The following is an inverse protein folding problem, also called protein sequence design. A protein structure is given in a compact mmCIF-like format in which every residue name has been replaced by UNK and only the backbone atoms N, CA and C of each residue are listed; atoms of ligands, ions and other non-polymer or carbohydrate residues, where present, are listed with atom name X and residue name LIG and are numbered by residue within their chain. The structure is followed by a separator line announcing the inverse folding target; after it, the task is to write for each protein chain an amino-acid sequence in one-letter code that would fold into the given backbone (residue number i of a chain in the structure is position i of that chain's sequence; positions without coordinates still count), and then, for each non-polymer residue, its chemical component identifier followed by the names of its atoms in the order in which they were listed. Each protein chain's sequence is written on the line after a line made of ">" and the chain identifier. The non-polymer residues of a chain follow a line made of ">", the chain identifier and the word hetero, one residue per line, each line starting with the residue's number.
data_IF_038057812364
#
_entry.id   IF_038057812364
#
_cell.length_a   1.000
_cell.length_b   1.000
_cell.length_c   1.000
_cell.angle_alpha   90.00
_cell.angle_beta   90.00
_cell.angle_gamma   90.00
#
_symmetry.space_group_name_H-M   'P 1'
#
loop_
_entity.id
_entity.type
_entity.pdbx_description
1 polymer ?
#
# COMPACT_ATOMS: atom_id res chain seq x y z
N UNK A 1 26.05 0.48 -5.13
CA UNK A 1 25.93 1.42 -4.33
C UNK A 1 26.21 1.75 -2.46
N UNK A 2 26.30 2.24 -1.87
CA UNK A 2 26.50 2.45 -0.37
C UNK A 2 25.33 1.82 -0.12
N UNK A 3 25.22 0.83 0.98
CA UNK A 3 23.44 0.33 1.49
C UNK A 3 23.53 1.67 2.46
N UNK A 4 24.14 2.99 2.71
CA UNK A 4 24.00 3.56 3.69
C UNK A 4 22.80 4.24 2.70
N UNK A 5 23.12 4.60 1.57
CA UNK A 5 22.06 5.43 0.78
C UNK A 5 20.59 5.21 0.43
N UNK A 6 20.31 4.02 -0.15
CA UNK A 6 18.93 2.71 0.30
C UNK A 6 18.11 2.56 1.73
N UNK A 7 18.94 3.42 3.02
CA UNK A 7 18.27 2.97 4.05
C UNK A 7 16.75 3.83 4.33
N UNK A 8 16.83 4.97 4.01
CA UNK A 8 16.09 5.75 4.31
C UNK A 8 14.79 5.27 3.64
N UNK A 9 14.71 4.90 2.31
CA UNK A 9 13.63 4.41 1.46
C UNK A 9 13.42 3.25 2.05
N UNK A 10 14.30 2.06 2.16
CA UNK A 10 14.28 0.86 3.24
C UNK A 10 12.97 0.91 4.03
N UNK A 11 13.51 2.32 4.77
CA UNK A 11 13.12 2.13 6.45
C UNK A 11 11.41 2.72 5.98
N UNK A 12 11.12 3.22 5.34
CA UNK A 12 10.00 4.05 5.21
C UNK A 12 8.78 3.00 4.65
N UNK A 13 9.22 2.12 3.78
CA UNK A 13 8.73 1.22 3.22
C UNK A 13 8.22 -0.08 4.28
N UNK A 14 9.25 -0.14 5.00
CA UNK A 14 9.18 -1.39 6.20
C UNK A 14 8.47 -0.38 7.20
N UNK A 15 8.35 0.89 7.33
CA UNK A 15 7.24 1.09 8.42
C UNK A 15 5.90 1.45 7.26
N UNK A 16 6.05 1.69 6.21
CA UNK A 16 4.45 1.68 6.22
C UNK A 16 3.66 0.65 5.95
N UNK A 17 4.91 -0.41 5.56
CA UNK A 17 4.48 -2.36 5.81
C UNK A 17 3.59 -2.60 6.97
N UNK A 18 4.46 -1.97 7.83
CA UNK A 18 4.25 -2.67 9.18
C UNK A 18 2.94 -1.38 10.08
N UNK A 19 2.80 -0.26 9.57
CA UNK A 19 1.46 0.24 9.89
C UNK A 19 0.47 -0.21 9.30
N UNK A 20 0.44 -0.29 7.37
CA UNK A 20 -0.56 -0.79 7.09
C UNK A 20 -1.30 -1.89 7.50
N UNK A 21 -0.42 -2.77 7.32
CA UNK A 21 -0.92 -4.43 8.34
C UNK A 21 -0.77 -4.31 9.55
N UNK A 22 -0.70 -3.80 10.49
CA UNK A 22 -0.83 -3.41 11.69
C UNK A 22 -2.51 -3.02 11.91
N UNK A 23 -3.00 -2.26 11.33
CA UNK A 23 -4.39 -1.39 10.79
C UNK A 23 -4.97 -2.30 10.49
N UNK A 24 -4.83 -2.81 9.13
CA UNK A 24 -5.31 -4.00 8.69
C UNK A 24 -6.13 -4.86 9.67
N UNK A 25 -5.05 -5.78 9.83
CA UNK A 25 -5.59 -7.14 11.01
C UNK A 25 -5.66 -6.45 12.07
N UNK A 26 -5.55 -5.52 12.64
CA UNK A 26 -6.70 -5.02 13.97
C UNK A 26 -7.41 -4.64 13.74
N UNK A 27 -8.12 -4.47 12.77
CA UNK A 27 -9.78 -3.80 12.29
C UNK A 27 -10.09 -5.27 12.06
N UNK A 28 -9.81 -5.84 11.16
CA UNK A 28 -10.35 -7.47 11.37
C UNK A 28 -10.57 -8.51 12.09
N UNK A 29 -9.57 -8.38 13.29
CA UNK A 29 -9.50 -9.13 14.36
C UNK A 29 -10.47 -8.90 15.46
N UNK A 30 -10.94 -7.24 15.46
CA UNK A 30 -11.60 -7.00 16.82
C UNK A 30 -13.36 -6.78 15.79
N UNK A 31 -13.02 -7.45 14.59
CA UNK A 31 -14.62 -7.50 14.38
C UNK A 31 -15.18 -7.75 14.85
N UNK A 32 -15.24 -9.07 15.33
CA UNK A 32 -15.70 -10.46 15.92
C UNK A 32 -16.18 -9.86 17.58
N UNK A 33 -15.63 -8.31 17.84
CA UNK A 33 -16.26 -8.05 19.12
C UNK A 33 -17.18 -7.28 18.72
N UNK A 34 -17.16 -6.71 17.72
CA UNK A 34 -18.38 -5.47 17.74
C UNK A 34 -19.38 -6.07 16.44
N UNK A 35 -20.51 -5.78 16.14
CA UNK A 35 -21.08 -5.12 14.71
C UNK A 35 -20.88 -4.10 14.12
N UNK A 36 -20.91 -2.81 14.97
CA UNK A 36 -19.93 -1.59 15.01
C UNK A 36 -18.80 -1.44 14.11
N UNK A 37 -18.26 -2.19 14.02
CA UNK A 37 -16.72 -2.70 13.14
C UNK A 37 -16.90 -3.24 11.65
N UNK A 38 -18.36 -3.66 11.89
CA UNK A 38 -18.39 -4.31 10.41
C UNK A 38 -18.89 -3.40 9.56
N UNK A 39 -19.60 -2.55 9.97
CA UNK A 39 -20.26 -1.24 9.43
C UNK A 39 -19.19 -0.32 9.31
N UNK A 40 -18.15 0.01 10.32
CA UNK A 40 -17.02 1.19 10.22
C UNK A 40 -16.19 0.78 8.67
N UNK A 41 -15.82 -0.90 8.59
CA UNK A 41 -14.83 -1.38 7.72
C UNK A 41 -15.46 -0.91 6.59
N UNK A 42 -16.76 -1.43 6.49
CA UNK A 42 -17.92 -1.35 5.21
C UNK A 42 -17.92 0.47 4.79
N UNK A 43 -18.07 1.43 5.58
CA UNK A 43 -18.20 2.66 5.27
C UNK A 43 -16.33 3.18 4.89
N UNK A 44 -15.54 2.86 5.48
CA UNK A 44 -14.35 3.07 5.07
C UNK A 44 -13.56 2.72 3.78
N UNK A 45 -14.11 1.17 3.68
CA UNK A 45 -13.60 0.97 2.01
C UNK A 45 -14.66 2.06 1.22
N UNK A 46 -15.78 1.92 1.05
CA UNK A 46 -16.93 2.52 0.54
C UNK A 46 -16.13 4.09 0.16
N UNK A 47 -15.98 4.87 1.26
CA UNK A 47 -15.03 6.17 1.12
C UNK A 47 -13.88 5.79 0.32
N UNK A 48 -12.79 5.06 0.79
CA UNK A 48 -11.74 4.83 -0.30
C UNK A 48 -11.96 4.28 -1.81
N UNK A 49 -13.34 3.27 -1.95
CA UNK A 49 -13.26 3.31 -3.28
C UNK A 49 -14.12 4.12 -4.24
N UNK A 50 -14.69 5.03 -3.59
CA UNK A 50 -15.21 6.89 -3.69
C UNK A 50 -13.79 7.67 -4.30
N UNK A 51 -13.04 7.36 -3.17
CA UNK A 51 -11.63 8.63 -3.75
C UNK A 51 -10.92 7.66 -4.53
N UNK A 52 -10.87 6.62 -5.21
CA UNK A 52 -10.08 5.90 -5.97
C UNK A 52 -10.58 5.98 -7.04
N UNK A 53 -12.25 5.54 -7.57
CA UNK A 53 -12.80 6.21 -8.83
C UNK A 53 -12.68 7.37 -9.07
N UNK A 54 -12.75 8.81 -7.90
CA UNK A 54 -12.73 9.98 -8.26
C UNK A 54 -10.95 10.67 -9.12
N UNK A 55 -10.49 9.80 -8.22
CA UNK A 55 -9.02 10.10 -8.91
C UNK A 55 -8.60 9.12 -10.30
N UNK A 56 -9.53 8.07 -10.51
CA UNK A 56 -9.08 7.17 -11.33
C UNK A 56 -9.72 8.23 -13.04
N UNK A 57 -10.86 9.41 -12.51
CA UNK A 57 -11.22 9.80 -13.54
C UNK A 57 -11.18 11.53 -13.82
N UNK A 58 -11.03 11.85 -12.85
CA UNK A 58 -10.82 13.44 -12.68
C UNK A 58 -8.87 13.28 -12.97
N UNK A 59 -8.45 14.48 -13.89
CA UNK A 59 -7.06 14.97 -14.34
C UNK A 59 -6.55 13.71 -14.68
N UNK A 60 -7.13 12.18 -14.79
CA UNK A 60 -6.06 11.35 -14.69
C UNK A 60 -6.87 10.47 -16.82
N UNK A 61 -5.43 10.90 -17.52
CA UNK A 61 -5.14 10.80 -19.01
C UNK A 61 -4.77 9.10 -18.99
N UNK A 62 -3.88 8.85 -17.77
CA UNK A 62 -2.88 7.24 -18.58
C UNK A 62 -3.99 6.42 -17.70
N UNK A 63 -4.00 5.50 -19.19
CA UNK A 63 -4.70 4.51 -18.91
C UNK A 63 -4.56 3.36 -18.03
N UNK A 64 -3.39 3.22 -17.39
CA UNK A 64 -2.51 1.88 -16.76
C UNK A 64 -3.11 2.93 -15.47
N UNK A 65 -2.64 3.60 -15.20
CA UNK A 65 -3.48 4.47 -13.65
C UNK A 65 -4.77 4.48 -13.13
N UNK A 66 -5.52 4.46 -14.79
CA UNK A 66 -7.08 4.77 -14.49
C UNK A 66 -7.58 3.31 -13.92
N UNK A 67 -6.87 2.17 -14.98
CA UNK A 67 -7.14 0.85 -14.54
C UNK A 67 -7.31 0.16 -13.19
N UNK A 68 -5.75 1.00 -12.93
CA UNK A 68 -5.33 0.33 -11.37
C UNK A 68 -6.46 0.96 -10.19
N UNK A 69 -6.88 1.93 -10.24
CA UNK A 69 -7.30 3.01 -9.77
C UNK A 69 -8.96 2.53 -9.60
N UNK A 70 -9.42 1.56 -10.59
CA UNK A 70 -11.07 0.92 -11.20
C UNK A 70 -10.81 -0.15 -9.92
N UNK A 71 -9.52 -1.03 -10.58
CA UNK A 71 -9.52 -2.20 -9.57
C UNK A 71 -9.57 -2.02 -8.13
N UNK A 72 -8.76 -1.20 -7.68
CA UNK A 72 -8.50 -1.32 -6.39
C UNK A 72 -9.96 -0.67 -5.74
N UNK A 73 -10.82 -0.09 -6.51
CA UNK A 73 -12.01 0.47 -6.15
C UNK A 73 -13.32 -0.52 -5.96
N UNK A 74 -12.84 -1.68 -7.26
CA UNK A 74 -14.18 -2.62 -7.34
C UNK A 74 -13.29 -3.76 -6.13
N UNK A 75 -12.44 -3.99 -5.65
CA UNK A 75 -11.65 -4.46 -4.64
C UNK A 75 -12.34 -4.06 -2.92
N UNK A 76 -11.93 -2.65 -2.75
CA UNK A 76 -12.54 -2.03 -2.06
C UNK A 76 -14.22 -2.29 -1.84
N UNK A 77 -14.96 -2.15 -2.82
CA UNK A 77 -16.06 -2.46 -2.89
C UNK A 77 -17.08 -3.95 -2.38
N UNK A 78 -16.28 -5.06 -3.19
CA UNK A 78 -16.37 -6.35 -2.55
C UNK A 78 -15.72 -6.43 -1.22
N UNK A 79 -14.90 -6.11 -0.54
CA UNK A 79 -14.34 -6.04 0.62
C UNK A 79 -15.34 -5.60 1.86
N UNK A 80 -15.58 -4.23 1.12
CA UNK A 80 -16.79 -3.78 2.04
C UNK A 80 -18.09 -4.50 2.10
N UNK A 81 -18.14 -4.63 1.13
CA UNK A 81 -19.78 -5.58 0.72
C UNK A 81 -20.13 -7.16 1.90
N UNK A 82 -18.70 -7.49 1.66
CA UNK A 82 -18.07 -8.60 2.23
C UNK A 82 -18.20 -8.78 4.02
N UNK A 83 -17.26 -7.21 4.46
CA UNK A 83 -17.08 -7.30 5.46
C UNK A 83 -18.50 -6.88 6.43
N UNK A 84 -19.73 -6.15 5.61
CA UNK A 84 -20.81 -5.73 6.25
C UNK A 84 -21.78 -6.77 6.49
N UNK A 85 -21.89 -7.68 5.38
CA UNK A 85 -23.06 -8.74 5.44
C UNK A 85 -22.42 -10.16 6.12
N UNK A 86 -21.31 -10.08 6.86
CA UNK A 86 -21.00 -11.26 7.40
C UNK A 86 -21.60 -11.55 8.85
N UNK A 87 -22.19 -12.21 9.01
CA UNK A 87 -23.01 -12.94 10.39
C UNK A 87 -22.19 -12.68 11.34
N UNK A 88 -22.37 -13.10 12.57
CA UNK A 88 -21.84 -12.94 13.82
C UNK A 88 -21.12 -14.37 14.01
N UNK A 89 -21.64 -15.19 13.65
CA UNK A 89 -21.89 -16.77 14.38
C UNK A 89 -20.18 -16.96 13.17
N UNK A 90 -19.95 -16.55 12.05
CA UNK A 90 -19.36 -16.84 11.16
C UNK A 90 -17.70 -16.85 11.91
N UNK A 91 -17.71 -16.59 12.61
CA UNK A 91 -16.11 -16.14 13.26
C UNK A 91 -15.80 -16.92 13.81
N UNK A 92 -16.87 -17.77 14.48
CA UNK A 92 -16.79 -19.11 15.65
C UNK A 92 -17.29 -20.15 14.75
N UNK A 93 -17.81 -20.37 13.86
CA UNK A 93 -18.73 -21.62 13.57
C UNK A 93 -17.91 -21.91 11.98
N UNK A 94 -17.28 -21.23 11.71
CA UNK A 94 -16.81 -21.37 10.21
C UNK A 94 -15.53 -22.43 9.54
N UNK A 95 -15.61 -22.88 9.07
CA UNK A 95 -14.10 -24.05 8.67
C UNK A 95 -13.01 -22.86 8.69
N UNK A 96 -11.72 -22.75 9.23
CA UNK A 96 -10.38 -22.30 9.12
C UNK A 96 -10.42 -22.00 7.61
N UNK A 97 -10.56 -22.52 6.45
CA UNK A 97 -10.21 -22.05 4.87
C UNK A 97 -11.93 -21.23 4.88
N UNK A 98 -12.77 -21.21 4.98
CA UNK A 98 -13.90 -20.32 4.54
C UNK A 98 -13.76 -19.02 5.56
N UNK A 99 -12.76 -18.81 6.75
CA UNK A 99 -13.01 -17.84 7.53
C UNK A 99 -11.46 -17.14 6.93
N UNK A 100 -10.77 -17.91 6.41
CA UNK A 100 -9.75 -17.35 6.12
C UNK A 100 -9.63 -16.40 4.84
N UNK A 101 -10.43 -17.56 3.78
CA UNK A 101 -11.12 -16.65 2.77
C UNK A 101 -11.26 -15.46 2.46
N UNK A 102 -12.40 -15.61 3.64
CA UNK A 102 -13.40 -14.19 3.83
C UNK A 102 -12.70 -13.03 4.24
N UNK A 103 -11.99 -13.31 5.25
CA UNK A 103 -10.54 -12.18 5.84
C UNK A 103 -9.84 -11.66 5.16
N UNK A 104 -9.37 -12.60 4.20
CA UNK A 104 -8.58 -12.39 2.73
C UNK A 104 -9.23 -11.52 1.85
N UNK A 105 -10.14 -11.38 1.91
CA UNK A 105 -11.19 -10.83 0.63
C UNK A 105 -10.82 -9.27 1.61
N UNK A 106 -11.46 -9.24 3.03
CA UNK A 106 -11.55 -8.25 3.54
C UNK A 106 -9.99 -7.15 3.80
N UNK A 107 -8.84 -8.23 3.98
CA UNK A 107 -7.64 -7.50 4.17
C UNK A 107 -7.19 -6.89 3.14
N UNK A 108 -7.26 -7.71 1.92
CA UNK A 108 -7.14 -7.51 0.29
C UNK A 108 -7.22 -5.76 -0.02
N UNK A 109 -8.78 -5.63 0.61
CA UNK A 109 -9.46 -4.74 0.07
C UNK A 109 -8.63 -3.25 0.73
N UNK A 110 -8.49 -3.13 2.39
CA UNK A 110 -7.52 -2.73 3.20
C UNK A 110 -6.35 -2.67 2.90
N UNK A 111 -5.75 -3.39 2.91
CA UNK A 111 -4.13 -2.82 2.22
C UNK A 111 -3.75 -2.49 0.91
N UNK A 112 -4.41 -3.18 -0.24
CA UNK A 112 -4.60 -2.43 -1.63
C UNK A 112 -5.31 -1.02 -1.62
N UNK A 113 -5.64 -0.62 -0.95
CA UNK A 113 -6.88 0.80 -0.63
C UNK A 113 -5.79 1.83 -0.31
N UNK A 114 -4.96 1.15 0.65
CA UNK A 114 -3.67 2.24 1.52
C UNK A 114 -2.21 2.00 -0.01
N UNK A 115 -2.06 1.00 0.31
CA UNK A 115 -0.77 0.85 -0.69
C UNK A 115 -1.00 1.36 -2.07
N UNK A 116 -1.90 1.80 -2.53
CA UNK A 116 -2.22 2.47 -3.67
C UNK A 116 -1.64 3.69 -3.78
N UNK A 117 -1.40 4.44 -2.96
CA UNK A 117 -1.34 5.85 -2.50
C UNK A 117 -0.02 5.58 -2.21
N UNK A 118 0.74 4.72 -1.58
CA UNK A 118 2.06 4.97 -1.44
C UNK A 118 2.82 5.38 -2.07
N UNK A 119 2.96 5.24 -3.44
CA UNK A 119 3.76 6.26 -4.09
C UNK A 119 3.73 7.58 -4.21
N UNK A 120 2.56 7.98 -4.00
CA UNK A 120 2.25 9.59 -3.40
C UNK A 120 3.26 9.88 -2.47
N UNK A 121 3.31 9.02 -1.43
CA UNK A 121 3.92 9.09 0.05
C UNK A 121 5.16 9.59 -0.34
N UNK A 122 5.76 8.26 -0.57
CA UNK A 122 7.03 7.81 -1.26
C UNK A 122 7.51 9.56 -1.78
N UNK A 123 6.96 9.87 -2.73
CA UNK A 123 7.13 10.84 -3.20
C UNK A 123 7.17 11.87 -2.92
N UNK A 124 6.42 12.45 -1.76
CA UNK A 124 6.71 13.83 -0.77
C UNK A 124 8.23 13.64 0.01
N UNK A 125 8.76 12.51 -0.27
CA UNK A 125 10.34 12.72 1.08
C UNK A 125 11.87 12.79 -0.16
N UNK A 126 11.77 13.67 -0.05
CA UNK A 126 13.54 14.08 -1.32
C UNK A 126 14.61 13.00 -1.74
N UNK A 127 14.75 11.79 -0.72
CA UNK A 127 15.29 11.22 -1.13
C UNK A 127 14.62 9.99 -2.03
N UNK A 128 12.94 9.80 -2.26
CA UNK A 128 12.69 9.13 -2.98
C UNK A 128 13.20 9.40 -4.36
N UNK A 129 13.12 10.56 -5.02
CA UNK A 129 13.59 11.18 -6.31
C UNK A 129 14.91 10.53 -6.48
N UNK A 130 15.96 10.56 -5.53
CA UNK A 130 17.35 9.43 -5.76
C UNK A 130 17.39 8.40 -6.13
N UNK A 131 16.25 7.43 -5.67
CA UNK A 131 16.32 6.33 -6.07
C UNK A 131 14.87 5.68 -6.58
N UNK A 132 14.57 6.93 -7.28
CA UNK A 132 13.47 6.46 -8.26
C UNK A 132 13.80 5.64 -9.77
N UNK A 133 13.54 3.88 -9.36
CA UNK A 133 14.46 3.50 -10.16
C UNK A 133 13.97 3.08 -11.30
N UNK A 134 13.68 3.85 -12.09
CA UNK A 134 13.32 4.21 -13.34
C UNK A 134 11.70 3.35 -13.36
N UNK A 135 11.02 2.65 -12.39
CA UNK A 135 9.86 2.68 -12.78
C UNK A 135 9.14 3.84 -12.17
N UNK A 136 7.99 3.79 -13.51
CA UNK A 136 6.81 4.63 -13.54
C UNK A 136 6.11 4.41 -11.95
N UNK A 137 5.66 5.63 -11.52
CA UNK A 137 4.55 5.60 -10.06
C UNK A 137 3.30 4.31 -10.15
N UNK A 138 2.86 3.95 -11.42
CA UNK A 138 1.89 3.02 -11.78
C UNK A 138 2.40 1.87 -11.00
N UNK A 139 3.60 1.49 -11.89
CA UNK A 139 4.57 0.19 -11.48
C UNK A 139 4.84 0.18 -10.23
N UNK A 140 5.46 1.27 -9.29
CA UNK A 140 5.50 1.14 -7.88
C UNK A 140 4.37 0.99 -7.31
N UNK A 141 3.16 1.43 -7.51
CA UNK A 141 1.78 1.02 -6.88
C UNK A 141 1.00 -0.24 -6.76
N UNK A 142 1.44 -0.97 -8.11
CA UNK A 142 0.87 -2.18 -8.55
C UNK A 142 2.40 -3.18 -7.62
N UNK A 143 3.50 -3.16 -7.49
CA UNK A 143 4.15 -3.70 -7.29
C UNK A 143 3.86 -4.16 -5.39
N UNK A 144 3.95 -2.51 -4.65
CA UNK A 144 3.32 -2.41 -3.13
C UNK A 144 2.09 -3.14 -3.00
N UNK A 145 1.46 -3.09 -4.21
CA UNK A 145 -0.31 -4.04 -3.91
C UNK A 145 0.19 -5.44 -3.65
N UNK A 146 0.97 -5.74 -4.83
CA UNK A 146 0.83 -7.53 -5.17
C UNK A 146 1.65 -7.87 -3.66
N UNK A 147 2.92 -7.16 -3.16
CA UNK A 147 3.63 -6.99 -1.76
C UNK A 147 2.55 -6.97 -0.76
N UNK A 148 1.94 -6.44 -0.39
CA UNK A 148 1.08 -6.85 0.74
C UNK A 148 -0.21 -7.08 0.19
N UNK A 149 -0.34 -8.17 -0.96
CA UNK A 149 -1.43 -8.74 -1.06
C UNK A 149 -0.95 -10.31 -0.38
N UNK A 150 0.06 -10.63 -0.34
CA UNK A 150 0.75 -12.00 -0.14
C UNK A 150 1.04 -11.64 1.71
N UNK A 151 1.20 -10.46 1.90
CA UNK A 151 0.97 -10.35 3.39
C UNK A 151 -0.54 -10.37 4.38
N UNK A 152 -1.73 -9.99 3.21
CA UNK A 152 -2.78 -10.19 3.51
C UNK A 152 -3.15 -11.39 3.33
N UNK A 153 -2.81 -12.36 2.31
CA UNK A 153 -3.29 -13.76 2.28
C UNK A 153 -2.50 -14.63 3.95
N UNK A 154 -0.88 -14.18 4.17
CA UNK A 154 -0.67 -14.97 5.86
C UNK A 154 -1.48 -14.50 6.75
N UNK A 155 -1.53 -12.83 6.97
CA UNK A 155 -2.52 -12.40 7.76
C UNK A 155 -4.07 -13.27 7.77
N UNK A 156 -4.70 -13.23 6.66
CA UNK A 156 -6.31 -13.94 7.12
C UNK A 156 -5.96 -15.49 7.82
N UNK A 157 -5.14 -16.19 7.12
CA UNK A 157 -4.87 -17.63 7.75
C UNK A 157 -4.72 -17.73 9.38
N UNK A 158 -3.54 -16.79 9.72
CA UNK A 158 -3.23 -16.64 10.68
C UNK A 158 -4.13 -15.84 12.02
N UNK A 159 -5.08 -14.84 11.38
CA UNK A 159 -6.41 -14.38 12.36
C UNK A 159 -7.22 -15.55 11.97
N UNK A 160 -7.51 -16.45 10.98
CA UNK A 160 -8.50 -17.66 10.71
C UNK A 160 -8.19 -18.71 11.67
N UNK A 161 -7.00 -18.82 11.75
CA UNK A 161 -6.37 -20.43 12.81
C UNK A 161 -6.82 -20.17 14.60
N UNK A 162 -7.22 -18.76 14.81
CA UNK A 162 -7.16 -18.49 16.36
C UNK A 162 -8.74 -19.44 16.75
N UNK A 163 -8.52 -20.16 17.47
CA UNK A 163 -9.83 -20.77 18.18
C UNK A 163 -9.84 -20.13 19.83
N UNK A 164 -11.12 -20.62 20.24
CA UNK A 164 -11.53 -20.71 21.57
C UNK A 164 -12.59 -19.88 21.48
N UNK A 165 -13.19 -19.52 22.86
CA UNK A 165 -14.38 -18.37 23.07
C UNK A 165 -13.38 -17.39 22.73
N UNK A 166 -14.62 -16.09 22.77
CA UNK A 166 -14.40 -14.77 22.30
C UNK A 166 -13.09 -14.18 22.86
N UNK A 167 -13.02 -14.13 24.09
CA UNK A 167 -11.59 -13.25 24.48
C UNK A 167 -10.86 -13.59 24.10
N UNK A 168 -10.38 -15.05 23.96
CA UNK A 168 -9.20 -16.08 23.97
C UNK A 168 -8.97 -16.32 22.09
N UNK A 169 -9.99 -15.86 21.70
CA UNK A 169 -9.58 -15.93 20.42
C UNK A 169 -8.71 -14.80 19.49
N UNK A 170 -9.31 -13.37 20.62
CA UNK A 170 -8.70 -11.84 20.20
C UNK A 170 -7.63 -12.07 20.48
N UNK A 171 -6.89 -12.13 21.56
CA UNK A 171 -5.49 -12.49 22.00
C UNK A 171 -4.80 -13.50 21.55
N UNK A 172 -5.16 -14.61 20.76
CA UNK A 172 -4.53 -15.56 20.25
C UNK A 172 -4.21 -14.91 19.04
N UNK A 173 -5.37 -14.57 18.21
CA UNK A 173 -5.23 -13.59 16.67
C UNK A 173 -4.19 -12.31 17.17
N UNK A 174 -4.20 -11.64 17.76
CA UNK A 174 -3.13 -10.65 18.43
C UNK A 174 -1.52 -11.32 18.11
N UNK A 175 -1.55 -12.40 18.97
CA UNK A 175 -0.12 -12.83 19.11
C UNK A 175 -0.01 -13.41 18.31
N UNK A 176 -0.75 -14.30 17.51
CA UNK A 176 -0.29 -15.29 16.03
C UNK A 176 0.21 -13.96 14.82
N UNK A 177 -0.40 -12.63 15.08
CA UNK A 177 -0.16 -11.34 13.81
C UNK A 177 0.88 -10.69 14.41
N UNK A 178 1.76 -10.73 15.32
CA UNK A 178 2.78 -10.05 15.54
C UNK A 178 3.93 -10.97 14.77
N UNK A 179 3.74 -12.14 14.65
CA UNK A 179 4.95 -12.20 13.36
C UNK A 179 4.67 -12.01 11.55
N UNK A 180 3.60 -11.56 11.16
CA UNK A 180 3.20 -11.19 10.37
C UNK A 180 3.32 -9.73 9.85
N UNK A 181 3.43 -9.01 11.39
CA UNK A 181 4.02 -7.40 11.40
C UNK A 181 5.11 -7.37 10.91
N UNK A 182 5.88 -8.27 11.52
CA UNK A 182 7.38 -8.06 11.59
C UNK A 182 7.65 -8.79 10.25
N UNK A 183 7.09 -9.28 9.84
CA UNK A 183 7.42 -10.32 8.03
C UNK A 183 6.75 -8.73 7.47
N UNK A 184 5.49 -8.08 7.25
CA UNK A 184 5.64 -6.94 6.46
C UNK A 184 6.64 -6.16 6.93
N UNK A 185 7.01 -5.73 7.43
CA UNK A 185 7.77 -4.61 7.92
C UNK A 185 9.59 -5.54 7.01
N UNK A 186 9.92 -6.61 7.01
CA UNK A 186 10.86 -7.32 6.12
C UNK A 186 10.48 -7.47 5.39
N UNK A 187 9.57 -7.45 4.64
CA UNK A 187 9.20 -7.81 2.76
C UNK A 187 9.07 -6.65 2.53
N UNK A 188 8.62 -5.26 2.84
CA UNK A 188 8.19 -4.22 2.68
C UNK A 188 9.97 -3.71 2.67
N UNK A 189 10.48 -4.04 3.74
CA UNK A 189 12.29 -3.24 3.63
C UNK A 189 13.02 -4.25 2.40
N UNK A 190 13.01 -5.46 2.08
CA UNK A 190 13.49 -6.02 1.17
C UNK A 190 12.99 -5.13 -0.01
N UNK A 191 11.40 -4.64 -0.30
CA UNK A 191 10.94 -3.97 -1.85
C UNK A 191 12.30 -3.41 -1.99
N UNK A 192 12.11 -2.18 -0.69
CA UNK A 192 13.06 -1.02 -1.02
C UNK A 192 14.33 -1.19 -1.42
N UNK A 193 15.12 -2.20 -1.00
CA UNK A 193 16.49 -2.78 -1.28
C UNK A 193 16.26 -3.09 -2.64
N UNK A 194 15.52 -3.77 -2.86
CA UNK A 194 15.31 -4.26 -4.49
C UNK A 194 14.80 -2.58 -5.85
N UNK A 195 14.23 -2.04 -5.25
CA UNK A 195 13.93 -0.81 -5.96
C UNK A 195 15.49 0.15 -6.02
N UNK A 196 15.91 0.26 -4.75
CA UNK A 196 17.22 1.15 -4.69
C UNK A 196 18.41 0.26 -5.41
N UNK A 197 18.53 -0.76 -5.01
CA UNK A 197 19.51 -1.33 -6.60
C UNK A 197 19.33 -1.30 -7.43
N UNK A 198 18.24 -1.02 -7.95
CA UNK A 198 17.83 -1.32 -9.28
C UNK A 198 17.79 -0.02 -10.03
N UNK A 199 17.73 0.77 -9.14
CA UNK A 199 18.28 2.52 -9.53
C UNK A 199 19.45 3.16 -9.78
N UNK A 200 19.98 2.13 -8.92
CA UNK A 200 21.48 2.32 -8.59
C UNK A 200 22.12 1.66 -9.89
N UNK A 201 21.72 0.50 -10.86
CA UNK A 201 22.16 -0.03 -11.71
C UNK A 201 22.35 0.81 -12.77
N UNK A 202 21.29 1.69 -12.96
CA UNK A 202 20.57 2.64 -13.84
C UNK A 202 21.69 3.58 -14.51
N UNK A 203 23.09 3.66 -13.91
CA UNK A 203 23.71 4.42 -13.73
C UNK A 203 23.98 5.65 -15.09
N UNK A 204 23.48 6.81 -15.28
CA UNK A 204 24.19 7.86 -16.33
C UNK A 204 23.21 8.77 -16.67
N UNK A 205 22.11 8.69 -16.87
CA UNK A 205 21.08 10.14 -17.50
C UNK A 205 21.49 11.02 -16.56
N UNK A 206 22.59 11.85 -16.50
CA UNK A 206 22.66 13.32 -15.88
C UNK A 206 21.22 14.06 -15.95
N UNK A 207 20.39 14.07 -14.68
CA UNK A 207 19.84 15.38 -14.23
C UNK A 207 20.21 16.44 -15.09
N UNK A 208 20.06 16.64 -16.37
CA UNK A 208 20.64 18.68 -16.51
C UNK A 208 19.63 19.43 -15.93
N UNK A 209 19.52 19.72 -15.19
CA UNK A 209 19.16 20.75 -14.33
C UNK A 209 19.36 21.50 -15.28
N UNK A 210 18.35 22.21 -16.31
CA UNK A 210 18.69 23.72 -17.24
C UNK A 210 19.17 24.33 -16.03
N UNK A 211 20.03 24.89 -16.21
CA UNK A 211 20.07 26.24 -15.67
C UNK A 211 19.40 26.85 -16.64
N UNK A 212 18.72 27.50 -16.31
CA UNK A 212 18.41 28.63 -17.14
C UNK A 212 19.39 29.54 -17.10
N UNK A 213 20.34 29.97 -18.23
CA UNK A 213 21.29 31.33 -18.19
C UNK A 213 20.27 31.82 -18.84
N UNK A 214 20.13 33.01 -17.34
CA UNK A 214 19.74 34.18 -17.67
C UNK A 214 20.79 34.54 -18.93
N UNK A 215 19.44 35.27 -19.36
CA UNK A 215 20.27 36.72 -20.67
C UNK A 215 21.27 37.07 -20.12
N UNK A 216 22.24 37.31 -20.22
CA UNK A 216 23.06 38.54 -19.72
C UNK A 216 22.89 39.73 -20.30
N UNK A 217 22.60 40.64 -19.93
CA UNK A 217 22.48 41.34 -20.93
C UNK A 217 23.53 42.37 -20.39
N UNK A 218 24.07 42.66 -22.21
CA UNK A 218 24.82 43.76 -22.33
C UNK A 218 25.57 43.50 -23.49
N UNK A 219 25.22 44.94 -23.71
CA UNK A 219 26.08 45.74 -25.03
C UNK A 219 26.37 45.68 -26.58
N UNK A 220 25.34 46.60 -26.59
CA UNK A 220 25.56 46.75 -28.45
C UNK A 220 26.72 46.82 -29.02
N UNK A 221 27.20 46.13 -30.24
CA UNK A 221 27.99 46.65 -31.06
C UNK A 221 27.91 46.21 -32.57
N UNK A 222 27.37 47.06 -33.56
CA UNK A 222 27.83 46.76 -35.10
C UNK A 222 26.50 46.00 -35.93
N UNK A 223 25.51 46.47 -35.97
CA UNK A 223 25.25 46.78 -37.80
C UNK A 223 24.17 48.13 -37.52
N UNK A 224 24.80 49.07 -38.26
CA UNK A 224 23.90 50.08 -38.75
C UNK A 224 24.83 49.85 -40.48
N UNK A 225 23.89 49.55 -41.19
CA UNK A 225 24.15 49.96 -42.79
C UNK A 225 22.63 49.33 -43.49
#
# INVERSE_FOLDING_TARGET
>A
MELKSALPLTLTLGGLGLVTSLFSTLLVIFMEKTVILHYAILGYLFLLAALCLFFAFYNNDDARNKGLLIVVAVLCIVSGITAGALPYNFHFSSSLVNRASVYFIILLGLEASVSVFWCKFTGLFAFSNTYASGLNPTEESILYIFTNSIVSFCAAFTIASSEGADFHITNKSIAYTIGIWIAAFLVNCGLGILIAVKGGSDGGTTMNTAVESAPIASDDYDKIA
#
